data_IF_224985293474
#
_entry.id   IF_224985293474
#
_cell.length_a   1.000
_cell.length_b   1.000
_cell.length_c   1.000
_cell.angle_alpha   90.00
_cell.angle_beta   90.00
_cell.angle_gamma   90.00
#
_symmetry.space_group_name_H-M   'P 1'
#
loop_
_entity.id
_entity.type
_entity.pdbx_description
1 polymer ?
#
# COMPACT_ATOMS: atom_id res chain seq x y z
N UNK A 1 -37.57 -8.62 32.48
CA UNK A 1 -37.45 -7.62 33.10
C UNK A 1 -35.89 -7.60 32.03
N UNK A 2 -36.51 -6.11 30.79
CA UNK A 2 -36.35 -5.79 30.35
C UNK A 2 -34.67 -4.47 30.79
N UNK A 3 -33.85 -4.26 29.64
CA UNK A 3 -32.85 -3.13 29.66
C UNK A 3 -32.04 -2.83 29.75
N UNK A 4 -30.68 -3.14 29.06
CA UNK A 4 -30.29 -2.24 28.01
C UNK A 4 -28.85 -1.80 28.76
N UNK A 5 -28.00 -2.09 27.35
CA UNK A 5 -27.04 -1.05 26.47
C UNK A 5 -25.48 -1.78 26.61
N UNK A 6 -24.95 -2.15 25.62
CA UNK A 6 -24.14 -1.93 24.90
C UNK A 6 -24.34 -1.54 23.43
N UNK A 7 -25.00 -0.45 22.93
CA UNK A 7 -24.69 0.34 21.54
C UNK A 7 -24.90 -0.38 20.22
N UNK A 8 -25.33 0.07 19.96
CA UNK A 8 -26.37 0.16 18.39
C UNK A 8 -25.33 1.66 18.15
N UNK A 9 -24.41 1.53 17.06
CA UNK A 9 -23.08 2.66 17.37
C UNK A 9 -22.45 2.20 16.19
N UNK A 10 -22.75 1.47 14.99
CA UNK A 10 -21.37 1.29 13.67
C UNK A 10 -22.59 1.57 12.77
N UNK A 11 -23.25 2.41 12.36
CA UNK A 11 -23.73 3.08 11.04
C UNK A 11 -22.09 3.49 10.69
N UNK A 12 -21.35 1.89 10.34
CA UNK A 12 -19.86 2.20 9.54
C UNK A 12 -20.19 2.95 8.19
N UNK A 13 -19.94 4.57 7.42
CA UNK A 13 -20.21 4.43 6.38
C UNK A 13 -20.81 3.48 5.13
N UNK A 14 -21.56 3.81 5.19
CA UNK A 14 -22.30 2.59 3.51
C UNK A 14 -21.18 2.85 2.30
N UNK A 15 -20.42 3.86 2.19
CA UNK A 15 -19.53 4.24 1.34
C UNK A 15 -17.96 3.74 1.53
N UNK A 16 -17.24 2.87 1.17
CA UNK A 16 -15.72 2.89 1.46
C UNK A 16 -15.10 4.06 2.33
N UNK A 17 -13.94 3.74 3.35
CA UNK A 17 -13.17 4.62 3.73
C UNK A 17 -11.88 4.02 3.86
N UNK A 18 -10.78 5.03 3.22
CA UNK A 18 -9.56 5.08 2.85
C UNK A 18 -8.72 5.38 3.32
N UNK A 19 -7.66 4.34 4.28
CA UNK A 19 -6.04 5.08 4.76
C UNK A 19 -5.42 4.32 4.37
N UNK A 20 -4.19 4.89 4.22
CA UNK A 20 -2.88 4.79 4.52
C UNK A 20 -2.26 4.37 5.92
N UNK A 21 -1.61 2.84 5.97
CA UNK A 21 -1.37 2.37 7.49
C UNK A 21 -0.20 2.34 6.95
N UNK A 22 1.03 2.86 7.80
CA UNK A 22 2.45 3.07 8.27
C UNK A 22 2.91 2.27 9.54
N UNK A 23 3.65 1.10 8.89
CA UNK A 23 4.59 0.35 10.04
C UNK A 23 6.02 0.68 9.57
N UNK A 24 6.95 0.42 10.72
CA UNK A 24 8.66 -0.01 10.51
C UNK A 24 8.50 -1.09 9.34
N UNK A 25 9.07 -0.62 8.56
CA UNK A 25 9.84 -1.53 7.43
C UNK A 25 10.68 -2.40 7.90
N UNK A 26 10.12 -4.50 7.75
CA UNK A 26 10.54 -5.16 7.94
C UNK A 26 11.36 -5.34 9.55
N UNK A 27 10.88 -4.77 10.28
CA UNK A 27 10.48 -4.69 11.69
C UNK A 27 12.14 -3.70 12.41
N UNK A 28 13.15 -4.97 12.31
CA UNK A 28 14.88 -4.48 12.89
C UNK A 28 15.64 -3.27 10.98
N UNK A 29 15.21 -4.07 10.30
CA UNK A 29 15.78 -3.49 9.17
C UNK A 29 14.70 -2.11 8.76
N UNK A 30 13.89 -1.82 9.18
CA UNK A 30 13.55 -0.81 8.70
C UNK A 30 14.20 0.52 9.61
N UNK A 31 14.91 0.38 11.15
CA UNK A 31 15.19 0.78 11.53
C UNK A 31 16.80 1.56 11.30
N UNK A 32 17.50 0.71 10.42
CA UNK A 32 18.00 1.20 9.62
C UNK A 32 18.57 2.19 9.02
N UNK A 33 17.60 2.39 8.17
CA UNK A 33 17.42 3.67 7.82
C UNK A 33 18.05 4.91 8.68
N UNK A 34 19.05 5.69 7.84
CA UNK A 34 18.95 7.19 8.68
C UNK A 34 18.67 8.25 7.55
N UNK A 35 18.63 9.64 8.57
CA UNK A 35 18.40 9.83 9.65
C UNK A 35 17.03 9.10 10.38
N UNK A 36 15.81 9.02 9.68
CA UNK A 36 14.67 8.30 10.19
C UNK A 36 14.21 6.89 10.05
N UNK A 37 13.34 6.55 10.47
CA UNK A 37 12.94 4.95 10.06
C UNK A 37 11.73 4.68 8.77
N UNK A 38 12.76 3.42 8.28
CA UNK A 38 11.67 3.18 6.59
C UNK A 38 10.50 3.17 6.85
N UNK A 39 9.18 3.93 6.68
CA UNK A 39 7.90 3.11 6.71
C UNK A 39 7.37 2.39 5.72
N UNK A 40 7.45 1.14 5.76
CA UNK A 40 6.00 0.35 5.21
C UNK A 40 4.70 0.81 4.94
N UNK A 41 3.88 1.33 3.95
CA UNK A 41 2.87 1.60 3.80
C UNK A 41 1.71 0.37 3.10
N UNK A 42 0.79 0.22 4.11
CA UNK A 42 -0.41 -0.68 3.09
C UNK A 42 -1.80 0.05 3.18
N UNK A 43 -2.41 0.14 1.84
CA UNK A 43 -3.50 0.84 1.70
C UNK A 43 -4.64 -0.31 2.24
N UNK A 44 -5.64 0.55 3.24
CA UNK A 44 -6.92 -0.21 4.09
C UNK A 44 -7.64 0.68 3.04
N UNK A 45 -9.02 -0.78 2.69
CA UNK A 45 -10.11 0.15 2.27
C UNK A 45 -11.52 -0.77 3.25
N UNK A 46 -11.95 0.11 3.60
CA UNK A 46 -12.99 -0.55 5.25
C UNK A 46 -14.50 -0.13 4.09
N UNK A 47 -14.74 -1.16 4.13
CA UNK A 47 -16.66 -1.01 3.42
C UNK A 47 -17.47 -1.68 4.08
N UNK A 48 -18.55 -1.60 4.47
CA UNK A 48 -19.48 -2.23 5.27
C UNK A 48 -20.21 -3.35 4.69
N UNK A 49 -19.78 -3.74 3.54
CA UNK A 49 -20.46 -4.69 3.00
C UNK A 49 -19.60 -6.13 2.76
N UNK A 50 -18.09 -5.32 2.19
CA UNK A 50 -16.89 -6.38 1.94
C UNK A 50 -15.70 -6.64 2.87
N UNK A 51 -16.20 -6.02 4.39
CA UNK A 51 -15.32 -5.47 5.14
C UNK A 51 -13.74 -5.00 5.06
N UNK A 52 -12.53 -5.45 5.59
CA UNK A 52 -12.07 -4.44 5.34
C UNK A 52 -10.67 -5.44 3.96
N UNK A 53 -10.62 -4.57 3.29
CA UNK A 53 -9.65 -5.25 2.11
C UNK A 53 -7.97 -4.23 2.26
N UNK A 54 -7.16 -4.99 2.55
CA UNK A 54 -5.78 -4.74 2.83
C UNK A 54 -5.07 -5.24 1.77
N UNK A 55 -3.98 -3.72 1.10
CA UNK A 55 -3.03 -4.00 -0.09
C UNK A 55 -2.17 -2.95 0.07
N UNK A 56 -1.01 -4.38 -0.18
CA UNK A 56 0.49 -3.41 -0.37
C UNK A 56 1.34 -4.35 -1.52
N UNK A 57 2.04 -4.18 -1.25
CA UNK A 57 3.61 -4.65 -2.06
C UNK A 57 4.45 -5.00 -1.26
N UNK A 58 4.97 -6.35 -1.84
CA UNK A 58 6.25 -6.75 -0.75
C UNK A 58 6.94 -8.03 -1.62
N UNK A 59 8.09 -7.82 -0.96
CA UNK A 59 9.51 -8.71 -1.67
C UNK A 59 8.73 -10.07 -1.84
N UNK A 60 8.86 -11.41 -2.29
CA UNK A 60 8.88 -12.61 -2.56
C UNK A 60 9.93 -12.95 -1.38
N UNK A 61 9.50 -13.99 -0.60
CA UNK A 61 10.45 -14.94 -0.09
C UNK A 61 11.20 -15.85 -0.02
N UNK A 62 10.72 -16.51 -1.64
CA UNK A 62 11.11 -17.94 -2.18
C UNK A 62 9.82 -18.34 -2.45
N UNK A 63 8.49 -17.84 -1.80
CA UNK A 63 7.13 -18.70 -1.75
C UNK A 63 6.43 -18.90 -3.30
N UNK A 64 6.85 -17.88 -4.40
CA UNK A 64 7.10 -18.35 -5.59
C UNK A 64 8.13 -18.60 -6.46
N UNK A 65 8.78 -19.76 -5.72
CA UNK A 65 10.13 -20.22 -6.53
C UNK A 65 10.91 -19.47 -6.75
N UNK A 66 12.65 -20.21 -6.78
CA UNK A 66 13.67 -19.39 -6.89
C UNK A 66 14.10 -18.38 -7.90
N UNK A 67 12.98 -18.75 -8.87
CA UNK A 67 13.35 -17.69 -10.11
C UNK A 67 12.87 -16.30 -9.63
N UNK A 68 11.81 -16.02 -8.91
CA UNK A 68 10.71 -15.15 -8.60
C UNK A 68 11.49 -14.36 -7.46
N UNK A 69 12.56 -15.11 -6.22
CA UNK A 69 12.92 -14.62 -5.23
C UNK A 69 13.41 -12.83 -4.99
N UNK A 70 13.00 -12.32 -3.96
CA UNK A 70 13.44 -11.02 -3.99
C UNK A 70 12.66 -10.04 -5.24
N UNK A 71 11.44 -10.17 -5.56
CA UNK A 71 10.73 -9.62 -6.32
C UNK A 71 9.64 -8.93 -5.83
N UNK A 72 8.98 -7.99 -6.63
CA UNK A 72 8.32 -7.47 -6.02
C UNK A 72 6.37 -8.35 -6.60
N UNK A 73 5.98 -8.71 -5.21
CA UNK A 73 3.54 -8.48 -5.73
C UNK A 73 2.59 -7.91 -4.44
N UNK A 74 1.73 -8.24 -5.63
CA UNK A 74 0.86 -7.57 -4.62
C UNK A 74 0.50 -8.53 -4.00
N UNK A 75 0.06 -8.06 -2.62
CA UNK A 75 -0.70 -8.92 -1.80
C UNK A 75 -1.72 -8.12 -1.69
N UNK A 76 -3.32 -8.91 -1.25
CA UNK A 76 -4.27 -8.29 -0.78
C UNK A 76 -4.91 -9.46 0.09
N UNK A 77 -5.60 -8.75 1.48
CA UNK A 77 -5.74 -9.44 2.41
C UNK A 77 -6.93 -9.01 3.35
N UNK A 78 -7.97 -10.15 3.49
CA UNK A 78 -9.37 -9.44 3.90
C UNK A 78 -9.24 -9.80 5.44
N UNK A 79 -10.05 -9.14 6.30
CA UNK A 79 -10.03 -9.10 7.28
C UNK A 79 -9.57 -9.25 8.13
N UNK A 80 -8.09 -8.71 7.86
CA UNK A 80 -6.95 -8.99 8.64
C UNK A 80 -6.06 -7.40 8.95
N UNK A 81 -6.09 -6.33 9.46
CA UNK A 81 -5.47 -5.05 9.38
C UNK A 81 -3.75 -5.48 10.16
N UNK A 82 -2.95 -4.92 9.14
CA UNK A 82 -1.54 -5.37 9.71
C UNK A 82 -1.18 -4.81 11.05
N UNK A 83 -0.28 -5.53 11.62
CA UNK A 83 0.22 -5.23 12.91
C UNK A 83 1.06 -4.18 13.71
N UNK A 84 1.36 -3.81 13.91
CA UNK A 84 2.59 -2.74 14.40
C UNK A 84 2.61 -1.36 13.62
N UNK A 85 1.10 -1.26 13.06
CA UNK A 85 0.78 0.29 12.74
C UNK A 85 1.30 1.64 13.73
N UNK A 86 1.77 2.59 13.46
CA UNK A 86 2.64 3.73 14.12
C UNK A 86 1.90 5.12 13.85
N UNK A 87 1.73 4.63 11.96
CA UNK A 87 0.64 6.39 11.38
C UNK A 87 -0.54 5.33 10.70
N UNK A 88 -1.63 6.71 10.65
CA UNK A 88 -2.41 6.66 9.81
C UNK A 88 -3.22 7.76 9.11
N UNK A 89 -3.10 7.30 7.75
CA UNK A 89 -3.44 8.76 6.90
C UNK A 89 -4.28 8.05 6.37
N UNK A 90 -5.41 9.26 6.23
CA UNK A 90 -6.73 9.11 5.73
C UNK A 90 -6.27 9.31 3.61
N UNK A 91 -6.81 8.59 3.53
CA UNK A 91 -7.15 9.26 1.65
C UNK A 91 -8.49 9.10 1.22
N UNK A 92 -8.60 10.61 0.50
CA UNK A 92 -9.95 10.48 -0.71
C UNK A 92 -9.78 10.27 -1.97
N UNK A 93 -10.79 9.72 -2.20
CA UNK A 93 -10.78 9.98 -3.79
C UNK A 93 -10.35 11.21 -5.01
N UNK A 94 -10.19 11.00 -5.98
CA UNK A 94 -9.92 11.97 -6.51
C UNK A 94 -11.27 12.60 -6.86
N UNK A 95 -11.25 14.61 -7.22
CA UNK A 95 -12.69 14.88 -7.40
C UNK A 95 -13.26 14.53 -9.03
N UNK A 96 -14.48 14.27 -8.65
CA UNK A 96 -15.85 13.56 -9.40
C UNK A 96 -15.25 12.02 -9.48
N UNK A 97 -14.66 11.47 -8.41
CA UNK A 97 -14.79 9.89 -8.58
C UNK A 97 -15.38 9.54 -7.48
N UNK A 98 -16.51 8.87 -7.17
CA UNK A 98 -16.63 8.26 -5.97
C UNK A 98 -16.22 7.33 -5.57
N UNK A 99 -16.41 7.35 -4.28
CA UNK A 99 -16.14 6.37 -3.10
C UNK A 99 -15.88 4.56 -3.38
N UNK A 100 -17.11 4.14 -4.51
CA UNK A 100 -17.40 3.07 -4.49
C UNK A 100 -16.36 2.51 -5.78
N UNK A 101 -16.31 3.89 -6.42
CA UNK A 101 -15.70 3.67 -8.04
C UNK A 101 -14.17 3.63 -7.44
N UNK A 102 -13.81 4.46 -6.57
CA UNK A 102 -12.75 4.25 -6.07
C UNK A 102 -12.13 2.73 -5.74
N UNK A 103 -12.64 2.52 -4.97
CA UNK A 103 -12.26 0.79 -3.84
C UNK A 103 -12.24 -0.03 -5.00
N UNK A 104 -13.21 0.08 -5.84
CA UNK A 104 -13.38 -0.90 -7.35
C UNK A 104 -12.29 -1.27 -8.32
N UNK A 105 -11.62 0.30 -8.44
CA UNK A 105 -10.06 0.10 -9.76
C UNK A 105 -9.18 0.42 -8.58
N UNK A 106 -9.27 0.41 -7.53
CA UNK A 106 -8.08 0.22 -6.42
C UNK A 106 -7.81 -1.40 -6.64
N UNK A 107 -8.55 -2.06 -6.53
CA UNK A 107 -8.93 -3.34 -6.38
C UNK A 107 -8.15 -3.89 -7.71
N UNK A 108 -9.18 -3.26 -8.82
CA UNK A 108 -8.73 -3.85 -10.04
C UNK A 108 -7.34 -3.68 -10.15
N UNK A 109 -7.05 -2.48 -10.38
CA UNK A 109 -5.74 -2.18 -10.81
C UNK A 109 -4.23 -3.16 -10.06
N UNK A 110 -4.48 -3.38 -8.21
CA UNK A 110 -3.86 -3.87 -7.58
C UNK A 110 -4.09 -5.39 -8.06
N UNK A 111 -4.88 -6.08 -9.23
CA UNK A 111 -4.84 -7.58 -9.30
C UNK A 111 -4.65 -7.68 -10.46
N UNK A 112 -4.77 -6.30 -11.56
CA UNK A 112 -3.94 -6.40 -12.87
C UNK A 112 -2.48 -5.91 -12.72
N UNK A 113 -2.03 -5.75 -11.65
CA UNK A 113 -0.42 -5.91 -11.15
C UNK A 113 0.32 -6.74 -11.70
N UNK A 114 1.01 -6.63 -12.92
CA UNK A 114 2.48 -8.01 -13.10
C UNK A 114 3.05 -8.02 -12.12
N UNK A 115 2.76 -8.82 -11.35
CA UNK A 115 3.66 -9.50 -10.23
C UNK A 115 5.01 -10.39 -10.91
N UNK A 116 6.21 -10.35 -9.89
CA UNK A 116 7.15 -10.47 -10.51
C UNK A 116 7.96 -10.23 -11.42
N UNK A 117 7.81 -8.75 -12.09
CA UNK A 117 8.41 -8.42 -13.20
C UNK A 117 9.64 -8.02 -12.48
N UNK A 118 9.43 -7.64 -11.57
CA UNK A 118 10.65 -6.82 -11.07
C UNK A 118 11.13 -6.51 -9.83
N UNK A 119 12.59 -6.88 -9.78
CA UNK A 119 13.11 -7.33 -8.70
C UNK A 119 13.20 -6.04 -7.41
N UNK A 120 12.94 -6.37 -5.99
CA UNK A 120 12.70 -6.05 -4.83
C UNK A 120 13.88 -5.42 -4.89
N UNK A 121 14.13 -4.28 -4.85
CA UNK A 121 15.28 -3.14 -3.84
C UNK A 121 15.44 -2.80 -2.63
N UNK A 122 15.48 -3.26 -1.53
CA UNK A 122 15.11 -2.41 -0.29
C UNK A 122 16.20 -1.09 -0.14
N UNK A 123 15.82 0.05 0.52
CA UNK A 123 16.15 1.01 0.81
C UNK A 123 17.98 1.13 0.75
N UNK A 124 18.71 1.53 -0.11
CA UNK A 124 19.87 1.20 -0.39
C UNK A 124 20.38 2.08 0.08
N UNK A 125 20.21 3.29 0.94
CA UNK A 125 20.99 3.94 1.74
C UNK A 125 20.71 4.47 2.98
N UNK A 126 21.23 4.18 4.00
CA UNK A 126 21.80 4.89 5.78
C UNK A 126 21.14 6.07 5.52
N UNK A 127 21.21 6.75 4.39
CA UNK A 127 21.10 8.41 4.25
C UNK A 127 20.32 8.93 2.87
N UNK A 128 19.02 9.09 3.41
CA UNK A 128 18.09 9.67 2.09
C UNK A 128 16.60 8.86 1.49
N UNK A 129 15.75 9.47 1.05
CA UNK A 129 14.62 9.47 0.78
C UNK A 129 14.25 8.95 -0.66
N UNK A 130 15.13 8.72 -1.48
CA UNK A 130 15.50 8.55 -2.49
C UNK A 130 15.95 7.38 -3.31
N UNK A 131 15.24 6.41 -3.78
CA UNK A 131 15.42 5.36 -4.44
C UNK A 131 16.36 5.37 -5.89
N UNK A 132 17.36 5.04 -6.01
CA UNK A 132 18.06 5.40 -7.44
C UNK A 132 16.96 5.03 -8.74
N UNK A 133 17.44 5.62 -9.76
CA UNK A 133 16.23 5.48 -11.14
C UNK A 133 16.16 4.05 -11.37
N UNK A 134 14.97 3.39 -11.72
CA UNK A 134 14.74 2.38 -12.00
C UNK A 134 14.83 1.02 -10.81
N UNK A 135 14.86 1.65 -9.80
CA UNK A 135 14.95 0.57 -8.97
C UNK A 135 13.81 0.96 -7.84
N UNK A 136 12.86 -0.47 -7.49
CA UNK A 136 11.59 -0.44 -6.74
C UNK A 136 11.34 -0.68 -5.87
N UNK A 137 10.38 -0.73 -4.76
CA UNK A 137 10.39 -1.39 -3.32
C UNK A 137 8.77 -1.37 -3.39
N UNK A 138 8.02 -1.57 -1.85
CA UNK A 138 6.93 -1.47 -1.61
C UNK A 138 6.28 0.15 -1.73
N UNK A 139 6.80 0.84 -1.79
CA UNK A 139 6.23 2.29 -1.06
C UNK A 139 6.37 2.67 -3.23
N UNK A 140 7.08 2.56 -3.67
CA UNK A 140 6.97 2.54 -5.29
C UNK A 140 6.01 2.05 -5.78
N UNK A 141 5.92 0.97 -5.37
CA UNK A 141 4.70 -0.27 -5.79
C UNK A 141 3.09 0.40 -5.13
N UNK A 142 3.03 1.07 -4.02
CA UNK A 142 1.76 1.55 -3.60
C UNK A 142 1.31 3.03 -4.29
N UNK A 143 2.17 3.65 -4.28
CA UNK A 143 2.49 5.25 -5.11
C UNK A 143 1.88 4.86 -6.27
N UNK A 144 2.32 3.74 -7.32
CA UNK A 144 1.93 3.21 -8.73
C UNK A 144 0.42 3.15 -8.65
N UNK A 145 -0.18 2.31 -7.56
CA UNK A 145 -1.44 2.17 -7.68
C UNK A 145 -2.02 3.05 -7.63
N UNK A 146 -1.92 3.64 -6.32
CA UNK A 146 -2.40 4.82 -6.32
C UNK A 146 -2.29 5.99 -8.03
N UNK A 147 -1.36 6.40 -8.06
CA UNK A 147 -1.17 6.97 -9.51
C UNK A 147 -1.93 6.81 -10.53
N UNK A 148 -2.07 5.32 -10.30
CA UNK A 148 -3.21 4.66 -11.98
C UNK A 148 -4.49 4.86 -11.97
N UNK A 149 -4.91 5.07 -10.26
CA UNK A 149 -6.35 5.21 -10.12
C UNK A 149 -6.68 6.87 -10.30
N UNK A 150 -5.67 7.39 -9.32
CA UNK A 150 -6.05 8.93 -9.15
C UNK A 150 -5.04 9.84 -10.19
N UNK A 151 -4.28 9.37 -11.05
CA UNK A 151 -4.11 10.32 -11.84
C UNK A 151 -2.44 11.12 -11.12
N UNK A 152 -2.24 10.98 -10.06
CA UNK A 152 -1.45 11.32 -9.09
C UNK A 152 -1.06 10.71 -8.18
N UNK A 153 0.40 10.54 -7.84
CA UNK A 153 0.80 10.49 -6.24
C UNK A 153 0.53 11.26 -5.38
N UNK A 154 -0.19 10.71 -4.12
CA UNK A 154 -0.90 11.75 -3.08
C UNK A 154 0.89 11.73 -1.91
N UNK A 155 0.82 13.21 -2.04
CA UNK A 155 1.93 13.97 -1.14
C UNK A 155 1.78 12.70 0.36
N UNK A 156 2.95 11.92 0.78
CA UNK A 156 2.68 11.51 2.08
C UNK A 156 3.98 11.65 2.61
N UNK A 157 3.85 12.61 4.31
CA UNK A 157 5.10 13.08 4.79
C UNK A 157 4.77 12.79 6.16
N UNK A 158 5.52 12.05 7.05
CA UNK A 158 5.41 11.45 8.09
C UNK A 158 6.33 12.41 8.96
N UNK A 159 6.44 13.10 9.84
CA UNK A 159 7.40 13.56 10.73
C UNK A 159 8.28 12.40 11.44
N UNK A 160 9.40 12.65 11.35
CA UNK A 160 9.99 11.48 12.03
C UNK A 160 10.10 10.06 11.54
N UNK A 161 9.87 9.90 10.08
CA UNK A 161 9.85 9.01 9.29
C UNK A 161 10.31 9.34 7.80
N UNK A 162 10.71 8.55 7.27
CA UNK A 162 10.76 8.26 5.68
C UNK A 162 10.12 7.57 4.88
N UNK A 163 9.69 7.50 3.25
CA UNK A 163 9.08 6.15 2.61
C UNK A 163 9.80 6.24 1.24
N UNK A 164 10.86 5.79 1.39
CA UNK A 164 11.97 6.03 0.44
C UNK A 164 11.14 4.91 -1.06
N UNK A 165 10.94 5.54 -2.20
CA UNK A 165 10.67 5.41 -3.55
C UNK A 165 9.14 5.54 -3.89
N UNK A 166 8.43 6.35 -2.84
CA UNK A 166 7.16 7.06 -2.74
C UNK A 166 6.99 8.08 -4.03
N UNK A 167 7.85 8.92 -3.96
CA UNK A 167 8.21 9.89 -4.73
C UNK A 167 8.45 9.13 -6.42
N UNK A 168 8.73 7.88 -6.38
CA UNK A 168 9.39 7.26 -7.58
C UNK A 168 8.24 6.20 -7.93
N UNK A 169 7.06 6.31 -8.37
CA UNK A 169 6.48 5.21 -8.27
C UNK A 169 6.75 4.14 -9.46
N UNK A 170 6.73 2.72 -9.42
CA UNK A 170 6.58 1.83 -10.23
C UNK A 170 6.29 2.66 -12.00
N UNK A 171 6.64 2.37 -12.83
CA UNK A 171 5.72 2.44 -14.14
C UNK A 171 4.57 1.60 -14.46
N UNK A 172 3.17 2.90 -14.55
CA UNK A 172 2.14 2.61 -14.78
C UNK A 172 1.87 1.56 -15.96
N UNK A 173 2.33 0.62 -16.85
CA UNK A 173 2.32 0.01 -17.49
C UNK A 173 2.28 -1.41 -17.13
N UNK A 174 3.09 -1.63 -15.65
CA UNK A 174 2.56 -2.84 -14.80
C UNK A 174 1.41 -2.77 -13.95
N UNK A 175 0.65 -1.93 -13.93
CA UNK A 175 -0.88 -1.80 -13.92
C UNK A 175 -2.16 -2.21 -14.53
N UNK A 176 -1.65 -2.44 -15.87
CA UNK A 176 -2.39 -1.92 -17.00
C UNK A 176 -2.92 -3.89 -16.91
N UNK A 177 -2.75 -4.69 -16.62
CA UNK A 177 -3.27 -6.58 -16.95
C UNK A 177 -2.12 -7.10 -18.05
N UNK A 178 -1.74 -6.24 -18.95
CA UNK A 178 -1.25 -6.43 -20.27
C UNK A 178 -0.08 -7.35 -19.18
N UNK A 179 0.20 -8.58 -19.45
CA UNK A 179 1.57 -9.37 -19.22
C UNK A 179 2.44 -9.05 -20.37
N UNK A 180 3.67 -8.55 -19.41
CA UNK A 180 5.11 -8.53 -20.15
C UNK A 180 5.55 -9.62 -20.79
N UNK A 181 5.08 -10.07 -21.72
CA UNK A 181 5.48 -11.34 -22.67
C UNK A 181 6.82 -12.02 -22.76
#
# INVERSE_FOLDING_TARGET
MSTDMNTVGRAQHSEPTFTLYGRIAATYAGYIGRPYADLHLSLIIDDAYNGITVIDGQPTFGEAGLHNLLRIRTNIYTNELPGGVIVKIPLDPPAGMSRETFARELVIRATNFASYVSPYRPPAKLRGDKMNPGEYNSSSYLAALLKSVMGYVPAVHVIGYQTPGWEQPMPLHFFKGEALR
#
